data_IF_850222250731
#
_entry.id   IF_850222250731
#
_cell.length_a   1.000
_cell.length_b   1.000
_cell.length_c   1.000
_cell.angle_alpha   90.00
_cell.angle_beta   90.00
_cell.angle_gamma   90.00
#
_symmetry.space_group_name_H-M   'P 1'
#
loop_
_entity.id
_entity.type
_entity.pdbx_description
1 polymer ?
#
# COMPACT_ATOMS: atom_id res chain seq x y z
N UNK A 1 -20.46 15.30 -57.33
CA UNK A 1 -19.55 14.84 -58.07
C UNK A 1 -18.60 16.07 -57.18
N UNK A 2 -17.67 15.55 -56.24
CA UNK A 2 -16.49 16.09 -55.69
C UNK A 2 -15.37 15.31 -54.78
N UNK A 3 -14.49 14.26 -55.03
CA UNK A 3 -14.04 12.92 -54.63
C UNK A 3 -13.07 14.05 -53.94
N UNK A 4 -12.75 13.82 -52.14
CA UNK A 4 -11.41 14.45 -51.46
C UNK A 4 -10.77 13.07 -51.43
N UNK A 5 -9.45 13.41 -51.35
CA UNK A 5 -8.66 12.22 -51.12
C UNK A 5 -7.98 12.07 -49.74
N UNK A 6 -8.63 10.45 -49.43
CA UNK A 6 -7.81 10.01 -48.25
C UNK A 6 -6.46 10.53 -48.10
N UNK A 7 -6.13 10.99 -46.48
CA UNK A 7 -5.12 10.99 -46.21
C UNK A 7 -4.36 10.19 -45.50
N UNK A 8 -3.37 9.29 -45.79
CA UNK A 8 -2.94 7.72 -45.51
C UNK A 8 -2.37 8.49 -44.37
N UNK A 9 -2.01 8.39 -43.12
CA UNK A 9 -1.66 8.42 -42.03
C UNK A 9 -0.51 7.15 -41.84
N UNK A 10 0.50 7.47 -41.78
CA UNK A 10 2.19 6.92 -42.17
C UNK A 10 2.14 6.32 -40.56
N UNK A 11 1.95 4.98 -40.37
CA UNK A 11 2.77 5.01 -38.84
C UNK A 11 4.24 4.52 -38.57
N UNK A 12 4.44 5.76 -37.86
CA UNK A 12 6.49 5.52 -38.01
C UNK A 12 6.66 4.52 -36.12
N UNK A 13 7.01 3.51 -36.25
CA UNK A 13 7.53 2.63 -36.10
C UNK A 13 8.86 2.78 -35.49
N UNK A 14 8.67 3.46 -33.88
CA UNK A 14 9.92 3.57 -33.37
C UNK A 14 10.98 2.45 -32.33
N UNK A 15 11.81 2.04 -33.35
CA UNK A 15 12.32 0.81 -32.82
C UNK A 15 13.31 1.56 -31.44
N UNK A 16 13.10 0.46 -30.55
CA UNK A 16 13.41 0.62 -29.47
C UNK A 16 14.90 -0.28 -29.63
N UNK A 17 16.29 0.34 -29.15
CA UNK A 17 17.39 -0.34 -29.44
C UNK A 17 17.89 -0.58 -28.00
N UNK A 18 18.03 -1.80 -27.46
CA UNK A 18 18.39 -2.85 -26.67
C UNK A 18 19.95 -2.09 -25.95
N UNK A 19 19.80 -1.54 -24.70
CA UNK A 19 21.37 -1.18 -24.27
C UNK A 19 21.87 -2.47 -23.63
N UNK A 20 22.96 -2.69 -24.35
CA UNK A 20 23.96 -3.59 -23.59
C UNK A 20 24.64 -3.29 -22.83
N UNK A 21 24.15 -3.61 -21.37
CA UNK A 21 25.22 -3.39 -20.36
C UNK A 21 26.30 -4.39 -20.16
N UNK A 22 27.87 -3.99 -20.42
CA UNK A 22 28.98 -4.99 -20.21
C UNK A 22 29.41 -5.05 -18.86
N UNK A 23 28.83 -6.49 -18.72
CA UNK A 23 29.85 -7.06 -17.25
C UNK A 23 31.04 -6.87 -17.17
N UNK A 24 31.88 -5.47 -16.55
CA UNK A 24 33.15 -5.60 -16.35
C UNK A 24 33.60 -6.43 -15.01
N UNK A 25 34.12 -7.68 -15.25
CA UNK A 25 35.09 -8.34 -14.30
C UNK A 25 36.39 -7.78 -13.98
N UNK A 26 36.23 -6.62 -12.27
CA UNK A 26 37.89 -7.13 -12.08
C UNK A 26 38.32 -7.77 -10.36
N UNK A 27 38.47 -8.61 -11.15
CA UNK A 27 39.82 -9.06 -9.65
C UNK A 27 40.59 -8.88 -9.47
N UNK A 28 40.94 -8.53 -8.00
CA UNK A 28 42.38 -8.00 -7.61
C UNK A 28 42.80 -8.34 -6.02
N UNK A 29 43.54 -9.36 -6.08
CA UNK A 29 44.22 -9.92 -4.82
C UNK A 29 44.99 -8.66 -4.17
N UNK A 30 44.86 -8.59 -3.04
CA UNK A 30 46.26 -8.44 -2.19
C UNK A 30 46.06 -8.77 -0.74
N UNK A 31 46.78 -9.62 0.28
CA UNK A 31 47.32 -10.15 1.59
C UNK A 31 47.81 -9.01 1.89
N UNK A 32 47.73 -8.17 3.39
CA UNK A 32 49.00 -7.70 4.04
C UNK A 32 48.41 -8.29 5.77
N UNK A 33 49.41 -8.99 6.25
CA UNK A 33 49.12 -9.52 7.84
C UNK A 33 49.56 -8.07 8.54
N UNK A 34 49.18 -7.66 10.02
CA UNK A 34 50.05 -7.35 10.81
C UNK A 34 49.31 -8.12 12.02
N UNK A 35 50.42 -8.42 13.14
CA UNK A 35 49.95 -8.82 14.19
C UNK A 35 50.59 -7.47 14.68
N UNK A 36 50.50 -6.73 15.90
CA UNK A 36 50.66 -6.48 17.04
C UNK A 36 49.71 -6.64 18.39
N UNK A 37 50.24 -7.30 19.10
CA UNK A 37 49.62 -7.28 20.95
C UNK A 37 50.30 -6.19 21.73
N UNK A 38 48.64 -5.78 22.22
CA UNK A 38 49.24 -5.12 23.72
C UNK A 38 48.43 -4.86 24.39
N UNK A 39 49.10 -5.47 25.78
CA UNK A 39 48.43 -5.77 26.95
C UNK A 39 48.72 -4.59 27.89
N UNK A 40 47.40 -4.43 28.50
CA UNK A 40 47.15 -3.37 29.63
C UNK A 40 46.30 -3.00 30.14
N UNK A 41 46.18 -3.73 31.55
CA UNK A 41 45.00 -3.84 32.34
C UNK A 41 44.12 -2.95 33.00
N UNK A 42 43.22 -3.04 33.37
CA UNK A 42 42.51 -2.19 34.70
C UNK A 42 41.11 -2.78 34.83
N UNK A 43 41.29 -3.04 36.26
CA UNK A 43 39.53 -3.70 36.54
C UNK A 43 39.04 -2.60 36.85
N UNK A 44 37.89 -2.75 36.76
CA UNK A 44 36.73 -1.91 37.54
C UNK A 44 35.90 -0.97 36.91
N UNK A 45 34.76 -1.08 36.09
CA UNK A 45 33.34 -0.80 36.28
C UNK A 45 32.28 -2.04 36.19
N UNK A 46 31.51 -2.31 37.07
CA UNK A 46 30.15 -2.64 36.52
C UNK A 46 29.41 -2.03 35.76
N UNK A 47 29.52 -2.61 34.51
CA UNK A 47 28.34 -2.60 33.17
C UNK A 47 27.33 -3.59 33.68
N UNK A 48 25.98 -3.12 33.96
CA UNK A 48 24.96 -3.68 33.80
C UNK A 48 24.43 -3.85 32.15
N UNK A 49 24.50 -5.46 32.31
CA UNK A 49 23.93 -6.19 30.91
C UNK A 49 22.95 -5.53 30.61
N UNK A 50 22.70 -4.28 29.72
CA UNK A 50 21.83 -3.74 28.90
C UNK A 50 21.54 -5.17 28.05
N UNK A 51 20.36 -6.18 27.78
CA UNK A 51 19.82 -6.86 27.40
C UNK A 51 19.32 -6.09 26.00
N UNK A 52 20.30 -5.60 25.32
CA UNK A 52 19.61 -4.90 23.92
C UNK A 52 18.93 -6.29 22.87
N UNK A 53 17.51 -6.33 23.17
CA UNK A 53 16.55 -6.76 22.75
C UNK A 53 16.62 -6.44 21.48
N UNK A 54 17.33 -6.83 20.23
CA UNK A 54 17.20 -6.30 19.07
C UNK A 54 15.41 -6.34 18.53
N UNK A 55 15.19 -4.98 18.70
CA UNK A 55 13.84 -4.59 18.13
C UNK A 55 14.87 -4.54 16.34
N UNK A 56 14.51 -5.17 15.58
CA UNK A 56 14.34 -4.89 14.10
C UNK A 56 13.58 -3.59 13.99
N UNK A 57 14.65 -2.63 14.07
CA UNK A 57 14.06 -1.32 13.25
C UNK A 57 13.78 -1.64 12.04
N UNK A 58 12.54 -1.78 11.77
CA UNK A 58 11.81 -1.51 10.43
C UNK A 58 12.04 -0.34 9.80
N UNK A 59 12.87 -0.06 9.11
CA UNK A 59 13.01 1.53 8.42
C UNK A 59 11.77 1.93 8.81
N UNK A 60 11.36 3.72 8.41
CA UNK A 60 10.37 4.68 8.14
C UNK A 60 9.92 3.98 6.53
N UNK A 61 9.13 3.97 5.95
CA UNK A 61 9.00 3.69 4.54
C UNK A 61 7.71 5.22 4.15
N UNK A 62 7.45 5.27 3.27
CA UNK A 62 7.15 6.85 3.30
C UNK A 62 6.19 5.81 2.32
N UNK A 63 4.01 6.16 2.12
CA UNK A 63 3.30 5.74 1.50
C UNK A 63 3.42 4.98 0.36
N UNK A 64 4.08 5.38 -0.88
CA UNK A 64 4.05 5.09 -1.72
C UNK A 64 5.06 3.79 -2.03
N UNK A 65 6.28 3.35 -1.11
CA UNK A 65 7.31 2.67 -1.02
C UNK A 65 6.37 1.72 -0.72
N UNK A 66 5.53 2.45 0.46
CA UNK A 66 4.89 0.77 0.97
C UNK A 66 4.17 -0.06 0.19
N UNK A 67 3.46 1.00 -0.36
CA UNK A 67 2.27 0.40 -1.16
C UNK A 67 2.89 -0.22 -2.53
N UNK A 68 4.01 -0.13 -3.03
CA UNK A 68 4.66 -0.66 -4.34
C UNK A 68 5.45 -1.99 -3.35
N UNK A 69 5.73 -2.07 -2.25
CA UNK A 69 6.33 -3.48 -1.49
C UNK A 69 5.04 -4.45 -1.03
N UNK A 70 4.06 -3.59 -1.44
CA UNK A 70 3.40 -4.35 -0.10
C UNK A 70 2.65 -5.84 -0.17
N UNK A 71 2.69 -6.31 -1.24
CA UNK A 71 2.44 -7.67 -1.45
C UNK A 71 4.04 -8.53 -1.00
N UNK A 72 4.26 -7.99 -0.95
CA UNK A 72 6.10 -8.82 -0.09
C UNK A 72 5.70 -8.51 1.21
N UNK A 73 5.46 -7.22 1.54
CA UNK A 73 5.67 -6.88 3.33
C UNK A 73 4.06 -7.15 4.20
N UNK A 74 3.36 -8.29 3.28
CA UNK A 74 2.14 -8.63 4.05
C UNK A 74 2.29 -9.63 5.08
N UNK A 75 1.28 -9.64 6.29
CA UNK A 75 1.58 -10.03 7.42
C UNK A 75 2.80 -9.39 8.04
N UNK A 76 3.78 -8.68 7.64
CA UNK A 76 4.83 -8.19 8.58
C UNK A 76 4.64 -7.13 9.23
N UNK A 77 5.40 -6.58 10.14
CA UNK A 77 5.62 -5.31 11.16
C UNK A 77 6.35 -4.09 10.05
N UNK A 78 5.53 -3.23 9.84
CA UNK A 78 6.13 -1.66 9.12
C UNK A 78 6.03 -0.36 10.16
N UNK A 79 6.64 0.04 9.38
CA UNK A 79 6.56 1.39 10.17
C UNK A 79 6.60 2.58 9.27
N UNK A 80 5.24 3.28 8.79
CA UNK A 80 4.83 4.09 7.85
C UNK A 80 4.85 5.25 8.29
N UNK A 81 5.05 6.38 7.45
CA UNK A 81 4.99 7.71 7.40
C UNK A 81 4.10 8.31 6.36
N UNK A 82 3.38 9.78 6.41
CA UNK A 82 2.28 10.06 5.68
C UNK A 82 1.86 10.83 6.11
N UNK A 83 1.52 11.82 5.15
CA UNK A 83 0.10 12.68 5.59
C UNK A 83 -1.33 12.54 5.92
N UNK A 84 -1.93 13.02 7.23
CA UNK A 84 -3.11 12.21 7.50
C UNK A 84 -4.19 13.44 6.74
N UNK A 85 -5.10 12.75 5.99
CA UNK A 85 -5.77 13.64 4.95
C UNK A 85 -7.24 13.73 5.86
N UNK A 86 -7.59 12.49 6.45
CA UNK A 86 -9.33 12.00 6.99
C UNK A 86 -8.86 11.07 8.26
N UNK A 87 -9.51 11.22 8.99
CA UNK A 87 -10.32 10.58 10.13
C UNK A 87 -12.00 10.00 9.58
N UNK A 88 -11.77 8.86 9.73
CA UNK A 88 -13.21 8.29 9.84
C UNK A 88 -14.13 8.72 10.94
N UNK A 89 -15.46 9.36 10.70
CA UNK A 89 -16.15 9.64 11.39
C UNK A 89 -16.84 8.93 12.62
N UNK A 90 -16.87 7.45 12.30
CA UNK A 90 -17.53 6.21 12.90
C UNK A 90 -16.51 5.93 13.90
N UNK A 91 -15.93 6.65 14.74
CA UNK A 91 -15.18 6.27 16.36
C UNK A 91 -14.23 6.66 16.03
N UNK A 92 -13.60 7.49 15.29
CA UNK A 92 -12.13 7.47 15.08
C UNK A 92 -11.33 6.44 15.28
N UNK A 93 -11.79 5.12 14.18
CA UNK A 93 -10.98 4.33 14.75
C UNK A 93 -9.74 3.94 13.49
N UNK A 94 -10.04 4.94 11.99
CA UNK A 94 -9.53 4.90 10.79
C UNK A 94 -9.11 5.99 10.56
N UNK A 95 -7.69 6.35 10.21
CA UNK A 95 -7.12 7.29 9.72
C UNK A 95 -6.62 6.99 8.68
N UNK A 96 -6.50 7.94 7.82
CA UNK A 96 -5.83 7.78 5.74
C UNK A 96 -4.46 8.52 5.82
N UNK A 97 -3.70 8.26 5.33
CA UNK A 97 -2.51 8.28 5.15
C UNK A 97 -1.75 8.74 3.65
N UNK A 98 -1.87 9.77 3.10
CA UNK A 98 -1.98 9.81 1.72
C UNK A 98 -0.51 10.10 1.66
N UNK A 99 0.73 9.56 0.67
CA UNK A 99 1.52 9.46 0.05
C UNK A 99 1.98 10.98 -1.57
N UNK A 100 2.19 10.59 -2.28
CA UNK A 100 3.08 12.31 -2.79
C UNK A 100 1.61 12.27 -3.95
N UNK A 101 0.65 11.67 -4.01
CA UNK A 101 -0.66 12.21 -4.57
C UNK A 101 -1.68 11.54 -3.58
N UNK A 102 -3.14 11.83 -4.32
CA UNK A 102 -4.17 11.45 -3.47
C UNK A 102 -4.85 10.00 -3.99
N UNK A 103 -3.55 9.81 -5.05
CA UNK A 103 -3.91 7.88 -5.72
C UNK A 103 -3.19 7.07 -4.80
N UNK A 104 -1.85 7.68 -3.98
CA UNK A 104 -1.39 6.73 -2.77
C UNK A 104 -1.90 7.03 -1.27
N UNK A 105 -2.58 6.14 -1.10
CA UNK A 105 -3.27 6.42 0.04
C UNK A 105 -3.69 5.17 0.74
N UNK A 106 -2.91 4.83 2.26
CA UNK A 106 -3.24 3.79 2.62
C UNK A 106 -4.34 4.09 4.36
N UNK A 107 -4.76 3.37 4.60
CA UNK A 107 -5.55 3.00 5.36
C UNK A 107 -4.67 2.56 7.00
N UNK A 108 -5.18 3.33 8.02
CA UNK A 108 -4.88 2.91 9.48
C UNK A 108 -5.71 2.73 9.91
N UNK A 109 -6.20 1.52 10.86
CA UNK A 109 -6.60 1.14 12.01
C UNK A 109 -6.12 0.88 13.34
N UNK A 110 -7.03 1.53 14.00
CA UNK A 110 -6.40 1.74 15.80
C UNK A 110 -6.25 0.51 16.29
N UNK A 111 -5.17 -0.01 16.69
CA UNK A 111 -5.30 -1.44 17.37
C UNK A 111 -5.97 -0.99 19.12
N UNK A 112 -6.16 -1.67 19.42
CA UNK A 112 -7.15 -1.86 21.01
C UNK A 112 -6.00 -1.20 21.75
N UNK A 113 -4.59 -1.01 21.66
CA UNK A 113 -4.12 0.23 22.69
C UNK A 113 -4.24 1.74 22.48
N UNK A 114 -4.61 2.05 20.96
CA UNK A 114 -5.04 3.22 20.61
C UNK A 114 -6.08 3.50 20.69
N UNK A 115 -7.23 2.49 20.55
CA UNK A 115 -8.54 2.73 20.65
C UNK A 115 -8.76 3.81 19.72
N UNK A 116 -8.33 4.81 19.39
CA UNK A 116 -8.84 6.10 18.14
C UNK A 116 -7.82 7.20 18.25
N UNK A 117 -7.87 7.22 16.79
CA UNK A 117 -7.21 8.42 16.53
C UNK A 117 -7.52 9.76 17.22
N UNK A 118 -7.08 10.89 17.30
CA UNK A 118 -7.09 12.49 17.49
C UNK A 118 -7.35 13.37 16.55
N UNK A 119 -8.39 14.21 16.65
CA UNK A 119 -8.91 14.89 15.40
C UNK A 119 -6.71 15.73 15.05
N UNK A 120 -6.24 15.73 15.80
CA UNK A 120 -5.09 16.71 15.59
C UNK A 120 -4.56 16.09 14.02
N UNK A 121 -4.12 14.63 14.08
CA UNK A 121 -4.22 14.03 13.17
C UNK A 121 -4.21 14.54 11.97
N UNK A 122 -5.12 15.19 11.56
CA UNK A 122 -5.46 15.45 10.22
C UNK A 122 -4.87 16.89 9.96
N UNK A 123 -4.17 16.37 8.69
CA UNK A 123 -3.09 17.84 7.83
C UNK A 123 -1.61 17.46 8.64
N UNK A 124 -1.46 17.11 9.55
CA UNK A 124 -0.15 16.64 9.67
C UNK A 124 0.64 15.24 9.61
N UNK A 125 1.88 15.03 9.17
CA UNK A 125 2.49 14.02 9.12
C UNK A 125 2.63 13.04 10.32
N UNK A 126 2.17 11.50 10.17
CA UNK A 126 1.77 10.58 11.16
C UNK A 126 2.28 9.80 10.46
N UNK A 127 3.71 9.35 11.68
CA UNK A 127 4.08 7.62 11.74
C UNK A 127 3.31 6.32 12.53
N UNK A 128 3.10 5.87 12.08
CA UNK A 128 2.72 4.71 12.58
C UNK A 128 3.60 3.28 11.97
N UNK A 129 3.15 2.62 13.61
CA UNK A 129 3.82 0.93 13.50
C UNK A 129 2.65 -0.19 13.38
N UNK A 130 2.51 -0.87 13.10
CA UNK A 130 1.70 -1.50 12.58
C UNK A 130 2.12 -3.13 12.17
N UNK A 131 1.54 -3.70 12.30
CA UNK A 131 1.24 -5.17 10.84
C UNK A 131 0.37 -4.51 9.47
N UNK A 132 0.95 -5.09 8.53
CA UNK A 132 0.63 -4.84 6.73
C UNK A 132 -0.65 -6.13 6.76
N UNK A 133 -1.38 -5.39 6.89
CA UNK A 133 -2.64 -6.46 6.62
C UNK A 133 -3.32 -6.68 5.14
N UNK A 134 -3.49 -7.25 4.05
CA UNK A 134 -4.36 -7.49 2.60
C UNK A 134 -5.78 -7.87 2.76
N UNK A 135 -6.45 -7.00 2.54
CA UNK A 135 -7.68 -7.52 1.99
C UNK A 135 -8.27 -7.69 0.89
N UNK A 136 -8.39 -9.02 0.26
CA UNK A 136 -8.88 -9.88 -0.96
C UNK A 136 -10.13 -9.46 -1.19
N UNK A 137 -10.58 -8.46 -2.53
CA UNK A 137 -12.17 -8.72 -2.73
C UNK A 137 -12.37 -9.63 -4.37
N UNK A 138 -12.45 -10.63 -3.98
CA UNK A 138 -12.50 -11.28 -4.94
C UNK A 138 -14.40 -11.98 -5.55
N UNK A 139 -14.14 -12.84 -6.70
CA UNK A 139 -16.01 -13.00 -7.26
C UNK A 139 -16.86 -13.26 -5.80
N UNK A 140 -16.25 -14.53 -5.24
CA UNK A 140 -16.92 -14.57 -3.59
C UNK A 140 -17.24 -13.68 -2.52
N UNK A 141 -16.08 -12.71 -2.52
CA UNK A 141 -16.67 -11.94 -1.93
C UNK A 141 -17.51 -11.14 -2.52
N UNK A 142 -17.64 -10.50 -3.86
CA UNK A 142 -18.41 -9.74 -4.48
C UNK A 142 -20.51 -10.34 -4.47
N UNK A 143 -20.31 -11.65 -4.47
CA UNK A 143 -21.45 -12.66 -3.97
C UNK A 143 -21.89 -12.07 -3.14
N UNK A 144 -21.45 -12.53 -2.01
CA UNK A 144 -21.74 -12.47 -1.01
C UNK A 144 -22.46 -11.09 -0.58
N UNK A 145 -21.54 -9.97 -0.83
CA UNK A 145 -22.00 -8.83 -0.66
C UNK A 145 -23.37 -8.20 -1.76
N UNK A 146 -23.62 -8.76 -2.91
CA UNK A 146 -25.00 -8.90 -3.45
C UNK A 146 -25.79 -9.75 -2.70
N UNK A 147 -25.58 -10.54 -2.02
CA UNK A 147 -26.73 -11.36 -1.01
C UNK A 147 -27.13 -10.54 -0.19
N UNK A 148 -25.97 -9.78 0.88
CA UNK A 148 -26.23 -8.67 1.86
C UNK A 148 -27.09 -7.81 1.57
N UNK A 149 -26.82 -7.08 0.14
CA UNK A 149 -27.67 -6.26 0.09
C UNK A 149 -29.20 -6.68 -0.43
N UNK A 150 -29.23 -7.19 -1.17
CA UNK A 150 -30.70 -7.85 -1.57
C UNK A 150 -31.57 -7.97 -0.24
N UNK A 151 -30.60 -8.70 0.64
CA UNK A 151 -31.30 -8.51 2.01
C UNK A 151 -31.84 -7.62 2.89
N UNK A 152 -30.87 -6.28 2.61
CA UNK A 152 -31.21 -5.21 3.00
C UNK A 152 -31.90 -4.34 2.41
N UNK A 153 -31.96 -4.67 1.09
CA UNK A 153 -33.04 -3.88 0.72
C UNK A 153 -34.53 -4.31 0.68
N UNK A 154 -34.63 -5.91 1.35
CA UNK A 154 -35.75 -6.09 1.30
C UNK A 154 -36.28 -6.07 2.99
N UNK A 155 -35.43 -5.64 3.72
CA UNK A 155 -35.58 -5.36 5.37
C UNK A 155 -36.06 -3.70 5.30
N UNK A 156 -35.35 -2.78 4.49
CA UNK A 156 -35.08 -1.36 4.64
C UNK A 156 -35.36 -0.62 3.34
N UNK A 157 -36.41 0.05 3.46
CA UNK A 157 -36.97 1.06 2.58
C UNK A 157 -35.44 2.42 3.03
N UNK A 158 -34.48 2.20 2.51
CA UNK A 158 -33.76 3.26 2.43
C UNK A 158 -32.49 3.41 3.37
N UNK A 159 -31.53 4.16 2.69
CA UNK A 159 -30.24 4.24 3.78
C UNK A 159 -29.31 3.00 3.15
N UNK A 160 -28.71 3.17 2.16
CA UNK A 160 -27.66 2.22 1.48
C UNK A 160 -26.33 2.59 2.13
N UNK A 161 -25.40 1.64 3.16
CA UNK A 161 -23.69 2.28 3.03
C UNK A 161 -22.82 2.50 2.15
N UNK A 162 -23.34 4.09 2.11
CA UNK A 162 -22.32 4.59 1.61
C UNK A 162 -21.17 4.43 2.46
N UNK A 163 -19.90 3.88 2.18
CA UNK A 163 -18.55 4.25 2.78
C UNK A 163 -18.21 5.55 2.91
N UNK A 164 -17.52 5.84 3.73
CA UNK A 164 -16.38 7.25 3.49
C UNK A 164 -15.94 7.55 2.81
N UNK A 165 -15.75 9.14 1.65
CA UNK A 165 -15.26 8.80 0.72
C UNK A 165 -14.07 9.23 0.45
N UNK A 166 -13.42 8.79 1.92
CA UNK A 166 -11.63 8.89 1.88
C UNK A 166 -11.61 7.15 1.70
N UNK A 167 -12.49 6.06 2.16
CA UNK A 167 -12.51 4.42 2.29
C UNK A 167 -12.63 4.34 0.54
N UNK A 168 -13.65 5.08 -0.52
CA UNK A 168 -13.88 4.88 -1.55
C UNK A 168 -12.84 4.96 -2.10
N UNK A 169 -11.53 6.39 -1.85
CA UNK A 169 -10.84 6.87 -2.66
C UNK A 169 -9.65 5.97 -2.19
N UNK A 170 -9.09 5.18 -1.40
CA UNK A 170 -8.06 4.65 -0.76
C UNK A 170 -8.46 3.29 -1.88
N UNK A 171 -9.45 2.82 -2.21
CA UNK A 171 -9.79 1.78 -3.05
C UNK A 171 -9.79 1.78 -4.74
N UNK A 172 -9.57 2.94 -4.48
CA UNK A 172 -9.68 4.02 -6.52
C UNK A 172 -10.73 4.02 -6.73
N UNK A 173 -12.10 3.90 -6.22
CA UNK A 173 -13.44 3.68 -6.60
C UNK A 173 -13.94 5.51 -6.82
N UNK A 174 -15.14 5.31 -7.60
CA UNK A 174 -15.60 6.79 -7.93
C UNK A 174 -16.53 7.43 -6.22
N UNK A 175 -17.03 8.40 -6.28
CA UNK A 175 -17.39 8.39 -5.12
C UNK A 175 -18.78 8.91 -4.96
N UNK A 176 -19.26 8.71 -6.18
CA UNK A 176 -20.58 9.13 -6.59
C UNK A 176 -21.21 7.35 -7.20
N UNK A 177 -21.47 6.24 -5.96
CA UNK A 177 -22.44 5.24 -7.28
C UNK A 177 -23.32 4.10 -6.16
N UNK A 178 -23.69 3.89 -6.48
CA UNK A 178 -25.07 3.00 -6.11
C UNK A 178 -24.22 1.47 -5.42
N UNK A 179 -24.45 1.26 -4.72
CA UNK A 179 -23.67 -0.45 -3.96
C UNK A 179 -23.46 -1.46 -5.39
N UNK A 180 -24.50 -1.49 -6.18
CA UNK A 180 -24.35 -2.27 -7.84
C UNK A 180 -23.51 -1.71 -8.69
N UNK A 181 -23.21 -0.35 -8.53
CA UNK A 181 -22.36 -0.07 -9.63
C UNK A 181 -21.09 -0.28 -8.72
N UNK A 182 -20.99 0.13 -7.98
CA UNK A 182 -19.18 -0.99 -7.22
C UNK A 182 -18.86 -1.67 -7.66
N UNK A 183 -20.02 -2.98 -7.07
CA UNK A 183 -19.68 -4.57 -7.46
C UNK A 183 -19.44 -4.32 -8.87
N UNK A 184 -19.87 -3.87 -9.53
CA UNK A 184 -20.08 -3.96 -11.12
C UNK A 184 -18.67 -3.72 -11.29
N UNK A 185 -17.94 -2.14 -11.10
CA UNK A 185 -17.08 -1.85 -11.51
C UNK A 185 -15.62 -2.67 -10.39
N UNK A 186 -15.26 -2.94 -9.15
CA UNK A 186 -14.93 -4.30 -9.40
C UNK A 186 -14.68 -5.55 -9.67
N UNK A 187 -15.89 -6.03 -10.31
CA UNK A 187 -16.20 -6.98 -11.20
C UNK A 187 -14.60 -6.42 -12.90
N UNK A 188 -15.16 -5.32 -13.01
CA UNK A 188 -14.57 -4.99 -14.34
C UNK A 188 -12.76 -4.96 -13.41
N UNK A 189 -12.83 -4.17 -12.53
CA UNK A 189 -11.09 -4.19 -11.89
C UNK A 189 -10.88 -5.48 -11.75
N UNK A 190 -11.59 -6.87 -11.42
CA UNK A 190 -10.62 -8.01 -11.46
C UNK A 190 -10.30 -8.81 -12.96
N UNK A 191 -11.24 -8.44 -13.71
CA UNK A 191 -11.65 -8.94 -14.96
C UNK A 191 -10.18 -8.69 -15.63
N UNK A 192 -9.59 -7.41 -15.83
CA UNK A 192 -8.57 -6.49 -15.90
C UNK A 192 -7.75 -6.49 -15.52
N UNK A 193 -7.18 -7.36 -14.08
CA UNK A 193 -6.45 -6.99 -13.20
C UNK A 193 -5.85 -8.82 -13.79
N UNK A 194 -7.33 -9.88 -14.07
CA UNK A 194 -6.91 -11.24 -14.71
C UNK A 194 -6.03 -11.21 -15.50
N UNK A 195 -6.72 -10.37 -16.43
CA UNK A 195 -5.96 -10.34 -18.41
C UNK A 195 -4.68 -9.97 -17.98
N UNK A 196 -3.71 -8.88 -16.65
CA UNK A 196 -2.89 -8.22 -17.22
C UNK A 196 -1.95 -9.49 -16.12
N UNK A 197 -2.30 -10.14 -15.15
CA UNK A 197 -1.40 -10.46 -14.15
C UNK A 197 -1.60 -11.73 -13.89
N UNK A 198 -3.28 -12.12 -14.26
CA UNK A 198 -3.81 -13.70 -13.74
C UNK A 198 -4.02 -14.08 -12.60
N UNK A 199 -4.26 -12.89 -12.05
CA UNK A 199 -4.78 -12.73 -10.83
C UNK A 199 -6.49 -12.40 -10.67
N UNK A 200 -7.67 -13.12 -10.38
CA UNK A 200 -8.61 -13.14 -9.70
C UNK A 200 -9.29 -12.51 -8.88
N UNK A 201 -8.26 -11.54 -8.29
CA UNK A 201 -9.15 -10.83 -6.70
C UNK A 201 -8.07 -9.57 -7.30
N UNK A 202 -8.86 -8.26 -6.05
CA UNK A 202 -7.79 -7.25 -6.10
C UNK A 202 -7.47 -7.55 -4.48
N UNK A 203 -6.45 -6.43 -4.42
CA UNK A 203 -5.83 -6.44 -3.08
C UNK A 203 -5.76 -5.08 -2.72
N UNK A 204 -6.56 -4.79 -1.23
CA UNK A 204 -6.40 -3.42 -0.38
C UNK A 204 -5.13 -3.37 0.67
N UNK A 205 -4.85 -2.70 1.11
CA UNK A 205 -3.77 -2.89 2.12
C UNK A 205 -4.20 -1.75 3.39
N UNK A 206 -4.09 -2.45 4.03
CA UNK A 206 -4.21 -1.58 5.49
C UNK A 206 -2.69 -1.93 6.83
N UNK A 207 -2.78 -1.15 7.84
CA UNK A 207 -1.59 -1.20 8.81
C UNK A 207 -2.60 -0.83 10.67
#
# INVERSE_FOLDING_TARGET
>A
LRDGPLRRMRKTKKKFKPIMRHFVYCAALAAAVFFLAGCGGNPNKKNASETQTSETQSSVMEVDNLLADAEKLTGGKVTVEGVCTHICRHGGRKIFLMGTDDTQVIRIEAGEKIGSFKPECVNNVVRVTGTLVEDRIDEAYLAEWELRLKDQIARQHGEGEAGCSAEHQARGESVASSTEKRIADFRARIADRKAKEGKEYLSFYHV
#
